data_IF_954240573675
#
_entry.id   IF_954240573675
#
_cell.length_a   1.000
_cell.length_b   1.000
_cell.length_c   1.000
_cell.angle_alpha   90.00
_cell.angle_beta   90.00
_cell.angle_gamma   90.00
#
_symmetry.space_group_name_H-M   'P 1'
#
loop_
_entity.id
_entity.type
_entity.pdbx_description
1 polymer ?
#
# COMPACT_ATOMS: atom_id res chain seq x y z
N UNK A 1 5.69 -18.13 -1.74
CA UNK A 1 4.64 -17.08 -1.45
C UNK A 1 4.82 -16.07 -0.86
N UNK A 2 4.92 -15.54 -0.18
CA UNK A 2 4.84 -14.65 1.42
C UNK A 2 3.46 -13.98 1.54
N UNK A 3 3.41 -14.82 3.32
CA UNK A 3 1.89 -14.16 3.42
C UNK A 3 1.49 -13.72 5.00
N UNK A 4 0.75 -12.64 5.21
CA UNK A 4 0.95 -12.20 6.51
C UNK A 4 -1.02 -11.82 7.09
N UNK A 5 -0.77 -12.03 8.23
CA UNK A 5 -1.63 -12.07 8.88
C UNK A 5 -2.26 -10.73 10.12
N UNK A 6 -3.21 -10.30 10.29
CA UNK A 6 -3.04 -9.42 11.24
C UNK A 6 -4.56 -9.03 11.37
N UNK A 7 -4.47 -7.86 12.01
CA UNK A 7 -5.91 -6.85 11.91
C UNK A 7 -5.51 -5.42 12.15
N UNK A 8 -5.64 -4.61 10.94
CA UNK A 8 -5.96 -3.13 10.94
C UNK A 8 -6.88 -2.39 12.21
N UNK A 9 -6.23 -1.76 12.58
CA UNK A 9 -7.13 -0.92 13.65
C UNK A 9 -8.29 0.00 12.64
N UNK A 10 -8.02 0.73 11.50
CA UNK A 10 -8.58 1.47 10.41
C UNK A 10 -7.84 1.11 9.21
N UNK A 11 -8.90 1.91 8.12
CA UNK A 11 -8.45 1.81 6.72
C UNK A 11 -6.94 2.03 6.48
N UNK A 12 -6.62 3.62 7.01
CA UNK A 12 -5.38 3.94 6.72
C UNK A 12 -4.41 3.35 7.50
N UNK A 13 -4.31 2.07 8.47
CA UNK A 13 -3.57 1.32 9.20
C UNK A 13 -3.42 0.25 7.82
N UNK A 14 -4.61 -0.59 7.51
CA UNK A 14 -4.83 -1.00 6.63
C UNK A 14 -4.02 -0.87 5.29
N UNK A 15 -3.91 0.02 4.97
CA UNK A 15 -3.47 1.00 3.35
C UNK A 15 -1.70 0.75 3.98
N UNK A 16 -1.41 1.32 5.03
CA UNK A 16 0.02 1.39 5.15
C UNK A 16 0.54 -0.26 5.59
N UNK A 17 0.14 -0.97 6.19
CA UNK A 17 0.13 -2.56 6.34
C UNK A 17 0.06 -3.22 5.39
N UNK A 18 -0.59 -3.02 4.25
CA UNK A 18 -0.46 -3.69 2.72
C UNK A 18 0.39 -3.01 2.39
N UNK A 19 0.91 -1.60 2.28
CA UNK A 19 2.49 -1.51 1.22
C UNK A 19 3.44 -1.50 1.94
N UNK A 20 3.63 -1.62 3.14
CA UNK A 20 5.50 -2.22 4.11
C UNK A 20 5.14 -3.60 3.43
N UNK A 21 4.18 -4.34 3.75
CA UNK A 21 4.47 -5.79 3.26
C UNK A 21 4.83 -5.82 1.71
N UNK A 22 4.07 -4.99 1.06
CA UNK A 22 4.43 -5.34 -0.43
C UNK A 22 6.08 -4.81 -1.12
N UNK A 23 6.13 -4.00 0.13
CA UNK A 23 7.53 -3.14 -0.26
C UNK A 23 8.79 -3.21 0.56
N UNK A 24 8.68 -4.15 1.60
CA UNK A 24 9.33 -4.35 2.37
C UNK A 24 9.21 -5.73 3.30
N UNK A 25 7.99 -6.43 2.69
CA UNK A 25 8.84 -7.59 3.40
C UNK A 25 9.65 -8.89 3.09
N UNK A 26 10.55 -9.00 4.30
CA UNK A 26 12.16 -9.94 3.99
C UNK A 26 11.81 -10.81 3.12
N UNK A 27 10.63 -11.84 2.68
CA UNK A 27 10.64 -12.69 2.08
C UNK A 27 10.31 -12.19 0.63
N UNK A 28 9.50 -11.32 0.12
CA UNK A 28 9.60 -10.10 -0.85
C UNK A 28 10.74 -10.59 -1.31
N UNK A 29 11.58 -9.55 -0.56
CA UNK A 29 12.78 -9.11 -1.04
C UNK A 29 13.80 -10.35 -1.66
N UNK A 30 14.00 -10.82 -0.76
CA UNK A 30 15.10 -12.40 -1.14
C UNK A 30 14.79 -12.74 -2.01
N UNK A 31 13.01 -13.10 -2.33
CA UNK A 31 12.58 -13.44 -3.91
C UNK A 31 12.68 -12.30 -5.11
N UNK A 32 13.28 -11.17 -4.73
CA UNK A 32 13.06 -10.34 -5.85
C UNK A 32 11.84 -9.67 -6.40
N UNK A 33 10.83 -10.09 -5.32
CA UNK A 33 9.18 -9.78 -5.07
C UNK A 33 8.72 -8.46 -5.00
N UNK A 34 9.72 -7.42 -4.56
CA UNK A 34 9.21 -6.46 -3.79
C UNK A 34 8.87 -5.87 -4.26
N UNK A 35 8.18 -5.15 -4.38
CA UNK A 35 6.88 -3.61 -5.15
C UNK A 35 7.71 -2.22 -5.27
N UNK A 36 7.85 -1.65 -6.13
CA UNK A 36 8.21 -0.27 -5.96
C UNK A 36 7.30 0.49 -5.92
N UNK A 37 7.64 1.65 -4.98
CA UNK A 37 6.48 2.63 -4.78
C UNK A 37 6.75 3.82 -5.76
N UNK A 38 5.98 4.28 -6.88
CA UNK A 38 6.27 5.16 -7.95
C UNK A 38 5.37 6.32 -7.92
N UNK A 39 4.64 6.52 -7.00
CA UNK A 39 3.78 7.45 -6.75
C UNK A 39 3.22 7.16 -4.89
N UNK A 40 3.06 8.64 -4.59
CA UNK A 40 3.30 8.02 -2.50
C UNK A 40 2.57 9.75 -2.33
N UNK A 41 1.58 10.30 -1.87
CA UNK A 41 1.37 11.18 -2.09
C UNK A 41 0.25 11.10 -0.37
N UNK A 42 0.22 11.96 0.27
CA UNK A 42 -1.21 12.16 1.29
C UNK A 42 -1.66 13.47 1.77
N UNK A 43 -3.31 13.50 0.95
CA UNK A 43 -3.87 14.55 1.14
C UNK A 43 -4.03 14.86 2.49
N UNK A 44 -3.51 15.57 3.36
CA UNK A 44 -3.62 15.77 4.43
C UNK A 44 -5.40 16.60 4.60
N UNK A 45 -5.82 16.13 5.91
CA UNK A 45 -6.98 16.30 6.55
C UNK A 45 -7.57 17.67 6.17
N UNK A 46 -8.72 17.74 6.04
CA UNK A 46 -9.29 19.43 6.19
C UNK A 46 -10.55 19.48 6.32
N UNK A 47 -10.81 20.81 7.44
CA UNK A 47 -12.37 20.85 8.13
C UNK A 47 -12.77 19.65 8.47
N UNK A 48 -13.92 18.70 7.86
CA UNK A 48 -14.11 17.38 8.07
C UNK A 48 -14.39 16.65 7.22
N UNK A 49 -13.47 16.31 6.47
CA UNK A 49 -12.83 15.43 5.49
C UNK A 49 -10.88 14.42 6.51
N UNK A 50 -10.99 13.58 6.46
CA UNK A 50 -9.89 13.17 6.64
C UNK A 50 -8.59 12.76 6.10
N UNK A 51 -7.61 12.41 6.85
CA UNK A 51 -6.19 12.55 5.67
C UNK A 51 -6.22 11.30 4.72
N UNK A 52 -6.45 11.43 3.51
CA UNK A 52 -6.17 10.40 2.28
C UNK A 52 -4.82 10.09 1.63
N UNK A 53 -4.65 8.93 1.70
CA UNK A 53 -3.49 8.26 0.86
C UNK A 53 -3.62 7.98 -0.26
N UNK A 54 -2.76 8.40 -1.03
CA UNK A 54 -2.78 7.88 -2.78
C UNK A 54 -1.68 7.15 -2.61
N UNK A 55 -1.73 6.06 -3.07
CA UNK A 55 -0.26 5.15 -3.15
C UNK A 55 -0.17 4.73 -5.09
N UNK A 56 0.79 4.47 -6.07
CA UNK A 56 0.83 3.29 -6.74
C UNK A 56 2.32 2.86 -6.59
N UNK A 57 2.28 1.12 -6.35
CA UNK A 57 2.98 0.39 -6.83
C UNK A 57 2.87 -0.31 -8.39
N UNK A 58 4.52 -0.30 -8.32
CA UNK A 58 4.60 -1.32 -9.68
C UNK A 58 5.07 -2.79 -9.27
N UNK A 59 4.61 -4.06 -9.45
CA UNK A 59 4.82 -5.06 -9.26
C UNK A 59 6.38 -5.52 -10.20
N UNK A 60 7.73 -6.00 -9.63
CA UNK A 60 8.45 -6.86 -10.67
C UNK A 60 7.60 -7.73 -11.25
N UNK A 61 7.26 -7.74 -12.23
CA UNK A 61 6.88 -8.48 -13.60
C UNK A 61 7.47 -9.82 -13.68
N UNK A 62 7.30 -11.13 -14.31
CA UNK A 62 7.68 -11.96 -14.50
C UNK A 62 8.75 -12.37 -15.40
N UNK A 63 9.17 -11.11 -16.23
CA UNK A 63 9.63 -11.36 -17.23
C UNK A 63 10.13 -9.77 -17.73
N UNK A 64 11.90 -9.14 -17.96
CA UNK A 64 12.41 -8.30 -17.58
C UNK A 64 11.82 -6.57 -17.99
N UNK A 65 10.47 -6.51 -18.93
CA UNK A 65 9.68 -5.56 -19.19
C UNK A 65 8.26 -5.24 -18.89
N UNK A 66 7.57 -6.73 -18.37
CA UNK A 66 6.41 -6.46 -17.86
C UNK A 66 6.23 -5.83 -16.54
N UNK A 67 5.35 -4.91 -16.45
CA UNK A 67 4.89 -4.32 -15.11
C UNK A 67 3.46 -4.45 -14.78
N UNK A 68 3.30 -4.36 -13.70
CA UNK A 68 1.77 -4.67 -13.51
C UNK A 68 1.81 -3.39 -12.73
N UNK A 69 1.07 -2.47 -12.58
CA UNK A 69 0.60 -0.77 -11.61
C UNK A 69 -0.60 -1.20 -10.77
N UNK A 70 -0.62 -1.04 -9.21
CA UNK A 70 -1.64 -1.44 -8.50
C UNK A 70 -1.65 0.09 -7.80
N UNK A 71 -2.95 0.95 -7.93
CA UNK A 71 -3.41 2.06 -7.56
C UNK A 71 -3.72 1.74 -6.31
N UNK A 72 -3.77 2.04 -5.12
CA UNK A 72 -4.53 1.41 -3.62
C UNK A 72 -4.63 3.59 -3.30
N UNK A 73 -5.99 4.01 -2.77
CA UNK A 73 -6.15 4.97 -2.27
C UNK A 73 -7.08 4.63 -0.97
N UNK A 74 -6.41 5.12 0.45
CA UNK A 74 -7.51 5.06 1.24
C UNK A 74 -9.01 6.30 1.21
N UNK A 75 -10.00 5.88 1.97
CA UNK A 75 -11.47 5.82 1.82
C UNK A 75 -11.97 6.00 3.07
N UNK A 76 -12.52 7.11 3.69
CA UNK A 76 -13.33 6.87 4.51
C UNK A 76 -13.52 8.20 5.18
N UNK A 77 -14.77 8.24 5.96
CA UNK A 77 -15.82 9.29 6.90
C UNK A 77 -14.93 10.00 7.81
N UNK A 78 -14.78 8.75 8.51
CA UNK A 78 -14.55 9.33 9.79
C UNK A 78 -12.79 8.61 9.89
N UNK A 79 -12.05 9.15 10.76
CA UNK A 79 -10.30 8.08 10.78
C UNK A 79 -10.16 6.98 11.53
N UNK A 80 -12.28 6.59 12.02
CA UNK A 80 -11.99 5.53 13.11
C UNK A 80 -13.00 4.12 11.53
N UNK A 81 -13.25 4.60 10.46
CA UNK A 81 -14.44 3.95 9.55
C UNK A 81 -12.97 2.20 9.14
N UNK A 82 -13.68 1.61 9.32
CA UNK A 82 -12.73 -0.14 9.29
C UNK A 82 -13.17 -0.56 7.97
#
# INVERSE_FOLDING_TARGET
MATEFGTAVNHADLVERLVQFLTASPDLVAAGQAYEKVFDNTIPASGTAIAVRQVTLRAPGLGGTDSIYMGIQSYGDTALDY
#
